data_IF_051596928057
#
_entry.id   IF_051596928057
#
_cell.length_a   1.000
_cell.length_b   1.000
_cell.length_c   1.000
_cell.angle_alpha   90.00
_cell.angle_beta   90.00
_cell.angle_gamma   90.00
#
_symmetry.space_group_name_H-M   'P 1'
#
loop_
_entity.id
_entity.type
_entity.pdbx_description
1 polymer ?
#
# COMPACT_ATOMS: atom_id res chain seq x y z
N UNK A 1 -48.87 -33.76 -2.19
CA UNK A 1 -48.40 -33.34 -3.62
C UNK A 1 -47.15 -33.34 -4.04
N UNK A 2 -46.39 -34.12 -3.78
CA UNK A 2 -46.18 -34.97 -5.74
C UNK A 2 -44.63 -34.30 -5.71
N UNK A 3 -43.48 -35.23 -5.93
CA UNK A 3 -42.00 -35.42 -6.17
C UNK A 3 -42.41 -34.91 -7.75
N UNK A 4 -41.62 -34.10 -8.13
CA UNK A 4 -40.58 -34.59 -9.37
C UNK A 4 -39.35 -33.71 -9.68
N UNK A 5 -37.73 -34.39 -9.97
CA UNK A 5 -36.80 -33.85 -10.51
C UNK A 5 -37.30 -33.89 -11.97
N UNK A 6 -36.03 -33.33 -13.02
CA UNK A 6 -35.67 -33.69 -14.29
C UNK A 6 -33.77 -32.86 -14.20
N UNK A 7 -32.59 -32.96 -13.87
CA UNK A 7 -31.90 -34.39 -14.79
C UNK A 7 -31.94 -33.86 -15.70
N UNK A 8 -31.04 -33.21 -16.55
CA UNK A 8 -30.62 -33.79 -17.87
C UNK A 8 -29.16 -33.23 -16.99
N UNK A 9 -28.39 -34.38 -16.79
CA UNK A 9 -27.11 -34.38 -17.13
C UNK A 9 -26.41 -34.59 -18.44
N UNK A 10 -25.73 -33.17 -19.22
CA UNK A 10 -24.95 -33.83 -20.32
C UNK A 10 -23.73 -33.95 -20.44
N UNK A 11 -22.85 -34.86 -19.44
CA UNK A 11 -21.34 -34.94 -19.49
C UNK A 11 -21.34 -35.75 -21.11
N UNK A 12 -20.53 -35.18 -21.89
CA UNK A 12 -19.59 -36.08 -22.69
C UNK A 12 -18.06 -35.21 -23.02
N UNK A 13 -17.34 -35.76 -22.64
CA UNK A 13 -15.65 -35.66 -23.15
C UNK A 13 -15.36 -35.60 -24.11
N UNK A 14 -14.35 -34.92 -24.81
CA UNK A 14 -13.34 -34.71 -25.60
C UNK A 14 -12.45 -33.33 -25.66
N UNK A 15 -11.49 -33.52 -25.46
CA UNK A 15 -9.85 -34.10 -25.79
C UNK A 15 -8.93 -33.69 -25.00
N UNK A 16 -7.93 -34.67 -24.30
CA UNK A 16 -6.71 -34.90 -23.94
C UNK A 16 -5.85 -34.55 -24.87
N UNK A 17 -4.84 -33.00 -24.69
CA UNK A 17 -3.91 -32.70 -25.36
C UNK A 17 -2.97 -32.35 -24.38
N UNK A 18 -1.83 -32.67 -23.75
CA UNK A 18 -0.73 -31.94 -23.72
C UNK A 18 -0.69 -31.15 -22.15
N UNK A 19 -0.44 -31.54 -21.21
CA UNK A 19 0.55 -30.90 -20.38
C UNK A 19 1.63 -32.17 -20.36
N UNK A 20 3.01 -31.44 -20.31
CA UNK A 20 3.82 -32.23 -20.18
C UNK A 20 5.01 -32.91 -21.35
N UNK A 21 5.67 -32.45 -21.77
CA UNK A 21 7.17 -32.89 -22.41
C UNK A 21 8.31 -32.63 -21.60
N UNK A 22 8.64 -33.58 -20.65
CA UNK A 22 10.03 -33.31 -19.90
C UNK A 22 11.00 -34.58 -20.50
N UNK A 23 11.96 -34.04 -21.19
CA UNK A 23 12.87 -35.18 -21.35
C UNK A 23 13.86 -34.71 -22.49
N UNK A 24 15.46 -35.30 -22.56
CA UNK A 24 15.81 -36.00 -21.53
C UNK A 24 17.16 -34.87 -21.51
N UNK A 25 18.23 -35.29 -20.52
CA UNK A 25 19.51 -35.18 -20.20
C UNK A 25 20.66 -34.56 -21.47
N UNK A 26 21.24 -33.83 -21.68
CA UNK A 26 22.11 -33.18 -22.23
C UNK A 26 23.78 -34.22 -23.16
N UNK A 27 24.37 -33.76 -24.07
CA UNK A 27 25.26 -33.12 -23.46
C UNK A 27 26.02 -31.91 -24.12
N UNK A 28 27.09 -31.36 -23.68
CA UNK A 28 27.12 -29.57 -23.77
C UNK A 28 28.12 -29.92 -24.73
N UNK A 29 28.50 -29.02 -25.51
CA UNK A 29 29.00 -28.30 -26.57
C UNK A 29 29.28 -26.94 -26.38
N UNK A 30 30.69 -26.36 -26.10
CA UNK A 30 31.18 -25.03 -26.05
C UNK A 30 32.12 -24.95 -27.14
N UNK A 31 31.52 -23.87 -27.98
CA UNK A 31 32.58 -23.06 -28.66
C UNK A 31 31.40 -21.48 -29.01
N UNK A 32 31.77 -20.23 -28.78
CA UNK A 32 33.08 -19.69 -28.36
C UNK A 32 32.53 -18.56 -30.03
N UNK A 33 31.86 -17.60 -29.56
CA UNK A 33 32.49 -15.96 -29.45
C UNK A 33 32.09 -14.96 -30.82
N UNK A 34 31.18 -14.14 -30.71
CA UNK A 34 31.54 -12.98 -31.10
C UNK A 34 30.77 -11.65 -31.15
N UNK A 35 30.15 -10.89 -29.80
CA UNK A 35 28.74 -9.92 -30.11
C UNK A 35 28.28 -9.45 -29.17
N UNK A 36 29.67 -8.48 -28.25
CA UNK A 36 28.97 -7.11 -27.63
C UNK A 36 28.49 -7.58 -26.29
N UNK A 37 28.92 -7.63 -25.29
CA UNK A 37 28.22 -7.91 -24.02
C UNK A 37 28.55 -6.58 -23.60
N UNK A 38 27.14 -6.18 -23.06
CA UNK A 38 26.55 -5.30 -22.43
C UNK A 38 25.96 -5.70 -21.13
N UNK A 39 26.90 -6.75 -20.46
CA UNK A 39 26.47 -7.03 -19.26
C UNK A 39 26.68 -6.03 -18.53
N UNK A 40 25.83 -5.31 -18.12
CA UNK A 40 26.13 -4.60 -17.07
C UNK A 40 26.53 -4.92 -15.77
N UNK A 41 27.86 -4.79 -15.64
CA UNK A 41 28.45 -4.95 -14.24
C UNK A 41 27.77 -4.00 -13.36
N UNK A 42 27.12 -5.09 -11.95
CA UNK A 42 26.70 -4.91 -11.45
C UNK A 42 27.88 -4.15 -10.13
N UNK A 43 28.53 -2.93 -10.11
CA UNK A 43 29.14 -2.41 -9.57
C UNK A 43 29.03 -2.64 -8.00
N UNK A 44 29.35 -3.48 -6.94
CA UNK A 44 28.80 -3.20 -5.56
C UNK A 44 29.37 -2.27 -5.30
N UNK A 45 28.03 -1.07 -4.98
CA UNK A 45 29.08 0.13 -3.53
C UNK A 45 29.21 -0.54 -2.85
N UNK A 46 30.49 -0.42 -2.76
CA UNK A 46 31.26 -0.74 -1.39
C UNK A 46 30.52 0.43 -0.59
N UNK A 47 30.03 0.05 0.58
CA UNK A 47 29.74 0.91 1.55
C UNK A 47 31.05 1.18 2.85
N UNK A 48 31.96 2.16 2.41
CA UNK A 48 32.40 2.56 2.94
C UNK A 48 32.30 3.82 3.66
N UNK A 49 30.83 3.60 4.59
CA UNK A 49 30.24 4.80 5.34
C UNK A 49 31.03 3.82 6.76
N UNK A 50 31.83 5.10 7.25
CA UNK A 50 32.53 4.62 8.55
C UNK A 50 31.29 4.39 9.56
N UNK A 51 31.23 3.79 10.09
CA UNK A 51 30.29 2.94 11.22
C UNK A 51 30.06 4.90 12.05
N UNK A 52 28.88 4.85 12.76
CA UNK A 52 28.57 6.06 13.50
C UNK A 52 29.40 5.52 14.65
N UNK A 53 30.44 6.59 15.14
CA UNK A 53 30.69 6.06 16.38
C UNK A 53 29.73 6.13 17.13
N UNK A 54 29.56 5.24 18.63
CA UNK A 54 28.88 5.25 19.68
C UNK A 54 28.91 6.34 20.34
N UNK A 55 27.99 7.25 20.68
CA UNK A 55 28.42 8.19 21.59
C UNK A 55 28.96 7.89 22.75
N UNK A 56 30.15 8.32 23.01
CA UNK A 56 31.21 8.04 24.17
C UNK A 56 30.51 8.81 25.26
N UNK A 57 29.73 8.41 26.61
CA UNK A 57 29.23 8.14 27.65
C UNK A 57 30.20 9.50 28.40
N UNK A 58 30.21 10.96 28.47
CA UNK A 58 31.31 11.82 29.01
C UNK A 58 30.19 11.81 30.60
N UNK A 59 31.01 11.97 31.47
CA UNK A 59 30.44 12.20 32.69
C UNK A 59 29.69 13.73 33.28
N UNK A 60 28.41 13.16 33.60
CA UNK A 60 27.66 14.82 33.99
C UNK A 60 28.32 15.63 35.21
N UNK A 61 28.29 16.65 34.42
CA UNK A 61 28.48 17.80 35.64
C UNK A 61 27.29 18.52 36.52
N UNK A 62 27.85 18.03 37.69
CA UNK A 62 26.95 18.35 38.92
C UNK A 62 26.13 20.00 38.88
N UNK A 63 24.97 20.58 38.90
CA UNK A 63 24.66 21.29 39.21
C UNK A 63 24.94 22.63 39.54
N UNK A 64 24.29 23.86 38.61
CA UNK A 64 24.22 25.60 39.40
C UNK A 64 23.37 25.37 38.95
N UNK A 65 22.21 26.14 39.79
CA UNK A 65 20.62 26.56 38.66
C UNK A 65 20.90 28.39 38.29
N UNK A 66 21.15 28.82 37.22
CA UNK A 66 20.15 29.80 36.59
C UNK A 66 18.96 29.83 36.04
N UNK A 67 17.99 30.53 37.27
CA UNK A 67 17.05 30.35 36.38
C UNK A 67 16.46 31.76 35.29
N UNK A 68 17.04 31.33 34.03
CA UNK A 68 16.60 32.32 33.18
C UNK A 68 15.26 31.75 32.79
N UNK A 69 14.06 32.87 33.70
CA UNK A 69 13.10 32.80 32.92
C UNK A 69 13.24 33.17 31.08
N UNK A 70 11.63 32.43 30.48
CA UNK A 70 11.46 32.88 29.37
C UNK A 70 10.78 33.86 28.79
N UNK A 71 12.00 35.52 28.25
CA UNK A 71 11.00 36.51 28.29
C UNK A 71 10.10 36.20 26.91
N UNK A 72 8.56 36.01 27.70
CA UNK A 72 7.25 36.09 26.72
C UNK A 72 7.89 37.39 26.06
N UNK A 73 7.54 36.88 24.13
CA UNK A 73 7.56 37.56 23.29
C UNK A 73 6.31 37.59 23.38
N UNK A 74 5.69 38.88 23.39
CA UNK A 74 3.90 39.20 22.78
C UNK A 74 3.36 38.61 22.02
N UNK A 75 2.86 36.91 22.65
CA UNK A 75 2.46 36.60 21.43
C UNK A 75 0.84 36.86 21.42
N UNK A 76 0.27 36.92 20.46
CA UNK A 76 -1.17 37.86 20.20
C UNK A 76 -2.15 36.31 20.80
N UNK A 77 -2.57 36.10 22.10
CA UNK A 77 -3.24 35.30 22.68
C UNK A 77 -4.53 34.72 21.78
N UNK A 78 -4.86 34.01 21.15
CA UNK A 78 -5.56 33.58 20.96
C UNK A 78 -6.91 33.08 22.05
N UNK A 79 -8.21 33.83 21.87
CA UNK A 79 -9.00 33.55 23.12
C UNK A 79 -8.97 31.85 22.82
N UNK A 80 -8.96 31.61 24.15
CA UNK A 80 -9.12 29.40 24.09
C UNK A 80 -10.85 29.27 24.02
N UNK A 81 -10.81 28.79 22.51
CA UNK A 81 -12.34 28.54 22.13
C UNK A 81 -12.75 27.42 23.12
N UNK A 82 -14.04 26.83 23.50
CA UNK A 82 -14.70 25.73 23.97
C UNK A 82 -13.83 24.32 23.47
N UNK A 83 -13.11 23.46 24.78
CA UNK A 83 -12.21 22.77 25.01
C UNK A 83 -12.86 21.39 24.00
N UNK A 84 -12.80 21.74 22.57
CA UNK A 84 -13.20 20.41 21.70
C UNK A 84 -11.41 19.71 21.97
N UNK A 85 -11.93 18.63 22.95
CA UNK A 85 -10.51 17.97 22.95
C UNK A 85 -10.57 16.85 21.57
N UNK A 86 -9.26 16.10 21.40
CA UNK A 86 -9.49 15.46 20.01
C UNK A 86 -10.34 13.97 20.17
N UNK A 87 -11.28 13.81 19.23
CA UNK A 87 -12.23 12.60 19.81
C UNK A 87 -11.82 11.23 18.33
N UNK A 88 -10.95 10.82 18.82
CA UNK A 88 -10.18 9.32 18.10
C UNK A 88 -11.32 8.29 17.74
N UNK A 89 -11.74 8.57 16.02
CA UNK A 89 -12.75 7.42 15.42
C UNK A 89 -12.09 5.97 15.30
N UNK A 90 -12.88 5.12 15.82
CA UNK A 90 -12.10 3.77 15.75
C UNK A 90 -11.56 3.47 14.14
N UNK A 91 -10.12 3.26 13.10
CA UNK A 91 -10.05 2.77 12.44
C UNK A 91 -10.13 1.52 12.65
N UNK A 92 -10.21 0.64 11.85
CA UNK A 92 -9.51 -1.11 12.02
C UNK A 92 -7.79 -0.71 11.66
N UNK A 93 -7.06 -1.32 12.31
CA UNK A 93 -5.47 -0.85 11.91
C UNK A 93 -4.54 -2.15 11.08
N UNK A 94 -5.31 -2.98 10.50
CA UNK A 94 -5.26 -3.98 9.43
C UNK A 94 -4.90 -3.55 8.36
N UNK A 95 -3.69 -3.49 7.51
CA UNK A 95 -3.77 -2.99 6.02
C UNK A 95 -4.53 -3.95 5.01
N UNK A 96 -5.38 -2.98 4.28
CA UNK A 96 -6.31 -3.62 3.30
C UNK A 96 -5.42 -4.86 2.51
N UNK A 97 -4.22 -4.85 2.26
CA UNK A 97 -3.25 -5.88 1.61
C UNK A 97 -3.68 -7.19 2.52
N UNK A 98 -3.73 -7.32 4.01
CA UNK A 98 -3.53 -8.52 4.28
C UNK A 98 -4.75 -8.81 4.91
N UNK A 99 -5.90 -7.72 4.93
CA UNK A 99 -7.02 -8.17 5.34
C UNK A 99 -8.21 -8.91 4.14
N UNK A 100 -7.82 -8.15 2.84
CA UNK A 100 -8.27 -9.37 1.21
C UNK A 100 -7.37 -9.64 0.35
N UNK A 101 -6.38 -9.97 0.91
CA UNK A 101 -5.14 -10.09 -0.36
C UNK A 101 -4.54 -8.74 -1.06
N UNK A 102 -3.39 -9.23 -1.65
CA UNK A 102 -2.46 -8.17 -2.71
C UNK A 102 -3.14 -7.94 -3.90
N UNK A 103 -4.12 -8.73 -4.49
CA UNK A 103 -4.74 -8.72 -5.83
C UNK A 103 -5.79 -7.75 -5.57
N UNK A 104 -6.90 -8.32 -4.66
CA UNK A 104 -7.94 -7.83 -4.27
C UNK A 104 -7.95 -6.41 -3.41
N UNK A 105 -7.17 -5.72 -2.99
CA UNK A 105 -6.15 -4.76 -2.16
C UNK A 105 -6.07 -3.53 -3.52
N UNK A 106 -5.21 -4.34 -4.45
CA UNK A 106 -4.99 -3.58 -5.49
C UNK A 106 -5.69 -2.82 -6.52
N UNK A 107 -6.70 -3.68 -6.49
CA UNK A 107 -7.99 -3.53 -7.76
C UNK A 107 -8.99 -2.17 -6.76
N UNK A 108 -9.17 -2.45 -5.56
CA UNK A 108 -10.10 -1.50 -4.55
C UNK A 108 -8.96 0.29 -4.56
N UNK A 109 -7.72 -0.23 -4.49
CA UNK A 109 -6.89 1.27 -4.36
C UNK A 109 -6.46 1.75 -6.29
N UNK A 110 -6.94 0.90 -6.88
CA UNK A 110 -6.76 0.95 -8.48
C UNK A 110 -8.33 2.32 -8.47
N UNK A 111 -9.31 1.72 -8.09
CA UNK A 111 -10.75 2.06 -7.82
C UNK A 111 -10.52 3.42 -6.98
N UNK A 112 -10.10 3.69 -6.42
CA UNK A 112 -9.81 4.58 -5.14
C UNK A 112 -9.16 5.78 -6.09
N UNK A 113 -8.51 5.42 -6.58
CA UNK A 113 -7.27 6.85 -7.43
C UNK A 113 -8.54 7.60 -8.42
N UNK A 114 -9.12 6.42 -9.18
CA UNK A 114 -10.12 7.06 -10.27
C UNK A 114 -10.97 7.73 -10.27
N UNK A 115 -11.77 8.01 -8.85
CA UNK A 115 -13.02 8.35 -8.11
C UNK A 115 -12.33 9.82 -7.16
N UNK A 116 -10.84 9.44 -6.66
CA UNK A 116 -10.79 10.66 -5.81
C UNK A 116 -10.07 12.01 -6.31
N UNK A 117 -11.01 12.83 -6.23
CA UNK A 117 -10.51 14.13 -6.76
C UNK A 117 -9.53 15.06 -5.68
N UNK A 118 -8.66 14.34 -4.74
CA UNK A 118 -7.82 14.51 -3.84
C UNK A 118 -6.24 14.28 -4.35
N UNK A 119 -5.83 15.38 -4.22
CA UNK A 119 -4.14 15.09 -4.80
C UNK A 119 -3.44 14.25 -3.79
N UNK A 120 -3.50 14.37 -2.75
CA UNK A 120 -3.32 13.07 -1.88
C UNK A 120 -4.13 12.08 -1.17
N UNK A 121 -5.04 11.36 -1.92
CA UNK A 121 -6.39 10.91 -1.39
C UNK A 121 -5.69 9.91 -0.27
N UNK A 122 -6.45 8.65 1.07
CA UNK A 122 -5.60 7.63 1.28
C UNK A 122 -6.02 6.35 0.91
N UNK A 123 -5.55 6.70 -0.55
CA UNK A 123 -5.69 5.23 -1.59
C UNK A 123 -4.71 4.35 -1.52
N UNK A 124 -4.15 4.04 -0.58
CA UNK A 124 -3.27 3.03 -0.21
C UNK A 124 -3.48 1.76 0.51
N UNK A 125 -3.03 0.32 0.01
CA UNK A 125 -2.52 -0.71 0.23
C UNK A 125 -2.49 -1.67 1.94
N UNK A 126 -1.96 -0.36 2.75
CA UNK A 126 -1.13 -0.41 3.63
C UNK A 126 -1.82 0.11 4.53
N UNK A 127 -3.22 0.91 4.04
CA UNK A 127 -4.16 1.38 4.74
C UNK A 127 -5.61 0.70 5.30
N UNK A 128 -6.07 1.11 5.82
CA UNK A 128 -7.62 -0.60 6.29
C UNK A 128 -8.18 -0.19 5.31
N UNK A 129 -9.11 -1.45 4.66
CA UNK A 129 -9.62 -1.44 3.38
C UNK A 129 -11.09 -0.20 3.85
N UNK A 130 -11.50 -0.31 4.94
CA UNK A 130 -12.38 0.59 5.32
C UNK A 130 -12.27 2.35 5.06
N UNK A 131 -11.57 2.51 5.19
CA UNK A 131 -10.82 3.80 5.06
C UNK A 131 -10.77 4.18 3.47
N UNK A 132 -10.46 2.63 2.81
CA UNK A 132 -9.98 3.04 1.17
C UNK A 132 -11.56 3.28 0.59
N UNK A 133 -12.27 2.16 1.37
CA UNK A 133 -14.03 2.17 0.57
C UNK A 133 -14.41 3.65 1.19
N UNK A 134 -14.61 4.11 2.70
CA UNK A 134 -15.07 5.24 2.36
C UNK A 134 -14.42 6.63 2.07
N UNK A 135 -13.31 6.21 1.29
CA UNK A 135 -13.06 7.41 0.36
C UNK A 135 -13.87 7.70 -1.18
N UNK A 136 -13.72 6.00 -1.47
CA UNK A 136 -14.45 5.95 -2.71
C UNK A 136 -16.31 6.42 -2.59
N UNK A 137 -16.73 5.84 -1.43
CA UNK A 137 -18.45 6.35 -1.17
C UNK A 137 -18.48 7.82 -1.22
N UNK A 138 -17.34 8.70 -0.14
CA UNK A 138 -17.96 10.14 -0.13
C UNK A 138 -17.80 10.58 -1.66
N UNK A 139 -16.40 9.93 -2.70
CA UNK A 139 -15.94 10.56 -3.55
C UNK A 139 -17.21 10.68 -4.78
N UNK A 140 -17.19 9.51 -4.95
CA UNK A 140 -18.76 9.08 -5.55
C UNK A 140 -20.11 9.51 -5.37
N UNK A 141 -20.15 9.95 -3.87
CA UNK A 141 -21.34 10.68 -3.48
C UNK A 141 -21.20 12.21 -4.19
N UNK A 142 -19.90 12.63 -4.18
CA UNK A 142 -19.73 14.05 -4.33
C UNK A 142 -20.20 14.35 -6.25
N UNK A 143 -19.34 12.98 -6.61
CA UNK A 143 -19.68 13.67 -8.08
C UNK A 143 -21.26 13.00 -8.99
N UNK A 144 -21.88 12.57 -8.08
CA UNK A 144 -23.48 12.22 -7.84
C UNK A 144 -23.46 13.67 -7.92
N UNK A 145 -23.68 14.48 -7.16
CA UNK A 145 -24.37 15.96 -6.93
C UNK A 145 -23.41 16.84 -8.06
N UNK A 146 -22.19 16.61 -8.57
CA UNK A 146 -21.68 17.45 -9.36
C UNK A 146 -22.10 17.10 -10.87
N UNK A 147 -22.97 16.17 -11.35
CA UNK A 147 -23.71 15.25 -12.11
C UNK A 147 -22.92 14.54 -13.37
N UNK A 148 -21.63 14.78 -13.10
CA UNK A 148 -20.75 13.66 -14.04
C UNK A 148 -19.82 12.60 -13.00
N UNK A 149 -20.88 11.70 -12.41
CA UNK A 149 -19.59 10.33 -11.61
C UNK A 149 -18.93 9.58 -12.85
N UNK A 150 -17.64 9.24 -12.59
CA UNK A 150 -16.49 8.08 -13.13
C UNK A 150 -17.47 6.80 -13.32
N UNK A 151 -17.13 6.43 -14.41
CA UNK A 151 -17.88 4.62 -14.71
C UNK A 151 -17.51 4.32 -13.52
N UNK A 152 -16.59 3.94 -12.85
CA UNK A 152 -15.69 3.51 -11.40
C UNK A 152 -16.53 3.79 -9.83
N UNK A 153 -17.33 4.97 -10.12
CA UNK A 153 -18.71 5.22 -9.00
C UNK A 153 -19.94 3.66 -9.28
N UNK A 154 -19.98 3.67 -10.38
CA UNK A 154 -21.29 2.45 -11.38
C UNK A 154 -20.75 1.10 -10.43
N UNK A 155 -21.16 0.56 -9.63
CA UNK A 155 -21.17 -0.68 -9.21
C UNK A 155 -22.37 -1.16 -8.54
#
# INVERSE_FOLDING_TARGET
MRRSPWLSLVVCALVAAGCQRAGPAEPASASGSAGGGDIIEATPLTTDAPAPAAPAQTPAPKAEPEETAPTEDPQASIPEGPDMAPVRTPVSEVPCRDAIGASAAARLVERCIQVSPATHPPCNAANPCDLIQGEIDRSCKLWARDGNPPAECKS
#
